data_IF_088487427087
#
_entry.id   IF_088487427087
#
_cell.length_a   1.000
_cell.length_b   1.000
_cell.length_c   1.000
_cell.angle_alpha   90.00
_cell.angle_beta   90.00
_cell.angle_gamma   90.00
#
_symmetry.space_group_name_H-M   'P 1'
#
loop_
_entity.id
_entity.type
_entity.pdbx_description
1 polymer ?
#
# COMPACT_ATOMS: atom_id res chain seq x y z
N UNK A 1 7.22 0.61 -26.98
CA UNK A 1 7.23 2.14 -25.77
C UNK A 1 8.50 2.82 -25.57
N UNK A 2 9.01 3.51 -26.81
CA UNK A 2 10.27 4.27 -26.57
C UNK A 2 10.89 4.98 -25.13
N UNK A 3 11.14 4.41 -24.33
CA UNK A 3 11.74 5.18 -23.51
C UNK A 3 12.71 6.58 -23.18
N UNK A 4 11.82 7.57 -23.09
CA UNK A 4 12.25 9.12 -23.77
C UNK A 4 13.76 9.15 -22.32
N UNK A 5 14.82 9.21 -22.34
CA UNK A 5 15.86 9.33 -21.40
C UNK A 5 15.48 10.75 -20.75
N UNK A 6 14.69 11.78 -21.44
CA UNK A 6 14.46 12.99 -21.04
C UNK A 6 13.67 13.01 -19.86
N UNK A 7 12.34 11.68 -19.49
CA UNK A 7 11.69 11.77 -18.56
C UNK A 7 12.14 11.18 -17.07
N UNK A 8 13.15 10.51 -16.87
CA UNK A 8 14.30 10.06 -16.10
C UNK A 8 14.37 11.29 -15.48
N UNK A 9 15.43 12.26 -16.28
CA UNK A 9 15.78 13.25 -15.76
C UNK A 9 14.73 14.41 -15.67
N UNK A 10 13.65 14.07 -15.72
CA UNK A 10 12.90 15.44 -15.37
C UNK A 10 12.30 15.13 -14.01
N UNK A 11 12.23 13.70 -13.27
CA UNK A 11 11.72 13.69 -11.73
C UNK A 11 10.50 13.28 -11.54
N UNK A 12 9.82 13.12 -12.53
CA UNK A 12 8.19 12.85 -12.68
C UNK A 12 8.19 11.02 -12.35
N UNK A 13 8.85 10.31 -12.33
CA UNK A 13 8.86 8.64 -12.18
C UNK A 13 9.51 8.03 -10.57
N UNK A 14 8.76 8.02 -9.84
CA UNK A 14 9.12 7.85 -8.48
C UNK A 14 10.05 6.41 -8.62
N UNK A 15 11.34 6.35 -8.30
CA UNK A 15 12.40 5.59 -8.16
C UNK A 15 12.84 4.48 -7.57
N UNK A 16 11.59 4.95 -6.47
CA UNK A 16 11.92 4.11 -4.72
C UNK A 16 10.75 3.58 -5.09
N UNK A 17 10.05 3.45 -5.85
CA UNK A 17 9.12 2.47 -6.08
C UNK A 17 9.22 0.84 -7.22
N UNK A 18 9.12 0.37 -6.23
CA UNK A 18 9.49 -1.04 -6.81
C UNK A 18 8.71 -0.91 -8.19
N UNK A 19 7.95 -1.07 -8.25
CA UNK A 19 7.25 -1.18 -9.88
C UNK A 19 7.98 -0.21 -11.37
N UNK A 20 8.59 0.57 -10.57
CA UNK A 20 9.28 1.47 -11.95
C UNK A 20 10.85 0.98 -12.16
N UNK A 21 11.15 0.53 -11.17
CA UNK A 21 12.68 0.17 -11.21
C UNK A 21 12.93 -1.36 -11.57
N UNK A 22 11.81 -1.91 -11.61
CA UNK A 22 12.25 -3.64 -11.86
C UNK A 22 12.64 -4.14 -12.87
N UNK A 23 12.81 -3.11 -14.06
CA UNK A 23 12.77 -3.22 -15.39
C UNK A 23 14.17 -2.71 -15.60
N UNK A 24 14.82 -2.06 -14.70
CA UNK A 24 16.19 -0.96 -15.32
C UNK A 24 17.06 -1.86 -15.01
N UNK A 25 18.37 -1.74 -15.92
CA UNK A 25 19.50 -1.93 -15.69
C UNK A 25 20.11 -1.53 -14.38
N UNK A 26 21.31 -1.93 -13.85
CA UNK A 26 21.80 -1.73 -12.52
C UNK A 26 22.38 -0.04 -12.48
N UNK A 27 23.14 -0.02 -13.75
CA UNK A 27 23.58 1.31 -14.30
C UNK A 27 22.93 2.05 -14.06
N UNK A 28 21.79 2.37 -15.20
CA UNK A 28 21.08 2.83 -14.96
C UNK A 28 20.28 3.63 -13.77
N UNK A 29 19.79 2.34 -12.97
CA UNK A 29 19.42 2.83 -11.27
C UNK A 29 20.35 3.49 -10.69
N UNK A 30 21.88 3.13 -10.72
CA UNK A 30 22.67 3.54 -9.91
C UNK A 30 22.96 5.18 -9.93
N UNK A 31 22.59 5.64 -11.59
CA UNK A 31 23.17 6.72 -11.83
C UNK A 31 21.97 7.55 -11.84
N UNK A 32 20.48 7.19 -11.75
CA UNK A 32 19.24 8.12 -11.63
C UNK A 32 19.20 7.79 -9.86
N UNK A 33 19.36 7.22 -8.69
CA UNK A 33 19.32 7.20 -7.45
C UNK A 33 20.14 8.23 -7.14
N UNK A 34 21.32 8.23 -8.04
CA UNK A 34 22.93 9.10 -7.52
C UNK A 34 22.37 10.63 -7.73
N UNK A 35 21.55 10.66 -8.86
CA UNK A 35 20.78 11.99 -9.40
C UNK A 35 19.75 12.40 -8.63
N UNK A 36 19.13 11.69 -7.87
CA UNK A 36 17.53 12.16 -7.00
C UNK A 36 18.38 12.34 -5.60
N UNK A 37 19.27 11.46 -5.29
CA UNK A 37 19.95 11.84 -3.81
C UNK A 37 21.00 13.44 -3.59
N UNK A 38 20.78 13.93 -4.78
CA UNK A 38 21.39 15.36 -4.47
C UNK A 38 20.56 16.27 -4.97
N UNK A 39 19.11 15.98 -5.05
CA UNK A 39 17.92 16.98 -4.99
C UNK A 39 17.21 16.48 -3.87
N UNK A 40 17.85 16.01 -2.43
CA UNK A 40 16.70 16.80 -1.50
C UNK A 40 15.25 16.52 -1.49
N UNK A 41 15.37 17.70 -2.00
CA UNK A 41 13.69 18.11 -1.57
C UNK A 41 12.33 17.19 -2.44
N UNK A 42 13.27 16.77 -3.72
CA UNK A 42 12.66 16.12 -4.34
C UNK A 42 12.56 14.66 -4.03
N UNK A 43 13.39 13.71 -3.24
CA UNK A 43 13.45 12.72 -2.33
C UNK A 43 12.78 12.48 -1.29
N UNK A 44 12.69 13.53 0.00
CA UNK A 44 12.00 13.83 0.63
C UNK A 44 10.17 13.94 0.02
N UNK A 45 9.63 15.02 -0.60
CA UNK A 45 8.52 14.77 -1.13
C UNK A 45 7.94 13.32 -1.54
N UNK A 46 8.93 12.61 -2.44
CA UNK A 46 8.43 11.22 -3.07
C UNK A 46 8.12 10.07 -2.06
N UNK A 47 9.35 10.23 -1.15
CA UNK A 47 8.94 9.26 0.06
C UNK A 47 7.61 9.78 1.38
N UNK A 48 7.42 10.77 1.25
CA UNK A 48 6.04 11.23 1.82
C UNK A 48 5.14 11.42 0.94
N UNK A 49 5.09 11.10 -0.48
CA UNK A 49 3.70 10.71 -0.62
C UNK A 49 3.44 9.72 -0.63
N UNK A 50 4.67 8.72 -0.89
CA UNK A 50 4.72 6.77 -1.14
C UNK A 50 4.24 6.50 0.47
N UNK A 51 4.62 6.86 1.58
CA UNK A 51 3.96 6.69 2.99
C UNK A 51 2.54 7.38 3.09
N UNK A 52 2.20 8.46 2.35
CA UNK A 52 0.36 8.97 2.50
C UNK A 52 -0.45 8.03 1.80
N UNK A 53 0.27 7.42 0.51
CA UNK A 53 -0.26 6.22 -0.58
C UNK A 53 -0.45 5.24 0.60
N UNK A 54 0.68 4.25 0.92
CA UNK A 54 0.80 3.15 1.67
C UNK A 54 -0.24 3.11 2.66
N UNK A 55 -0.40 4.72 3.09
CA UNK A 55 -1.45 4.63 4.87
C UNK A 55 -2.86 4.42 4.27
N UNK A 56 -2.85 5.14 3.29
CA UNK A 56 -4.35 5.06 2.91
C UNK A 56 -4.60 3.82 1.81
N UNK A 57 -3.93 2.96 2.09
CA UNK A 57 -4.60 1.25 1.49
C UNK A 57 -4.57 0.71 2.25
N UNK A 58 -4.12 0.81 3.26
CA UNK A 58 -3.80 0.39 4.83
C UNK A 58 -5.19 0.23 5.12
N UNK A 59 -5.78 1.77 5.46
CA UNK A 59 -7.10 2.02 6.12
C UNK A 59 -8.35 1.03 5.63
N UNK A 60 -7.70 0.72 3.86
CA UNK A 60 -9.00 -0.13 2.59
C UNK A 60 -8.98 -1.03 3.19
N UNK A 61 -8.24 -2.22 3.70
CA UNK A 61 -7.95 -3.30 3.69
C UNK A 61 -8.26 -3.39 5.38
N UNK A 62 -7.83 -2.63 6.66
CA UNK A 62 -8.34 -2.69 7.65
C UNK A 62 -9.79 -2.27 7.97
N UNK A 63 -10.55 -1.20 7.10
CA UNK A 63 -11.50 -0.85 7.22
C UNK A 63 -12.88 -2.66 6.53
N UNK A 64 -12.25 -3.02 5.52
CA UNK A 64 -12.63 -4.79 4.70
C UNK A 64 -12.10 -5.32 6.21
N UNK A 65 -11.45 -5.90 6.60
CA UNK A 65 -11.20 -6.47 7.87
C UNK A 65 -12.19 -6.75 9.24
N UNK A 66 -12.19 -5.36 9.36
CA UNK A 66 -13.12 -5.08 10.39
C UNK A 66 -14.56 -5.25 9.93
N UNK A 67 -15.12 -4.91 9.19
CA UNK A 67 -16.16 -5.45 8.71
C UNK A 67 -16.45 -6.96 8.89
N UNK A 68 -15.70 -7.53 8.36
CA UNK A 68 -15.75 -9.16 8.26
C UNK A 68 -15.45 -9.88 9.70
N UNK A 69 -14.89 -9.36 10.27
CA UNK A 69 -14.81 -9.59 11.93
C UNK A 69 -16.20 -9.12 12.98
N UNK A 70 -16.84 -7.58 12.63
CA UNK A 70 -17.87 -7.47 13.35
C UNK A 70 -19.04 -8.28 12.54
N UNK A 71 -19.10 -9.36 11.25
CA UNK A 71 -20.29 -10.10 10.54
C UNK A 71 -20.13 -11.15 11.40
N UNK A 72 -18.44 -11.41 11.50
CA UNK A 72 -18.38 -13.23 12.45
C UNK A 72 -18.96 -12.94 13.58
N UNK A 73 -18.33 -12.15 14.06
CA UNK A 73 -18.63 -11.75 15.98
C UNK A 73 -20.45 -11.99 15.99
N UNK A 74 -21.05 -11.15 15.51
CA UNK A 74 -22.02 -11.25 15.45
C UNK A 74 -23.08 -12.53 15.19
N UNK A 75 -22.33 -12.92 14.13
CA UNK A 75 -22.96 -14.74 13.50
C UNK A 75 -22.80 -15.37 15.20
N UNK A 76 -21.55 -15.33 15.84
CA UNK A 76 -21.33 -16.31 16.85
C UNK A 76 -22.21 -15.91 18.15
N UNK A 77 -22.50 -14.60 18.22
CA UNK A 77 -23.00 -14.48 19.21
C UNK A 77 -24.57 -14.73 19.38
N UNK A 78 -25.19 -14.79 17.72
CA UNK A 78 -26.57 -14.93 17.84
C UNK A 78 -26.24 -16.35 18.05
N UNK A 79 -25.32 -17.47 17.24
CA UNK A 79 -25.72 -18.87 17.86
C UNK A 79 -25.38 -19.34 19.11
N UNK A 80 -24.74 -18.97 19.78
CA UNK A 80 -24.50 -19.04 20.87
C UNK A 80 -25.96 -18.55 21.65
N UNK A 81 -26.20 -17.63 21.73
CA UNK A 81 -27.98 -17.24 22.24
C UNK A 81 -29.16 -18.26 21.69
N UNK A 82 -29.06 -18.42 20.72
CA UNK A 82 -29.83 -19.58 20.20
C UNK A 82 -29.85 -20.92 20.69
N UNK A 83 -28.68 -21.21 20.84
CA UNK A 83 -28.25 -22.73 21.43
C UNK A 83 -28.71 -22.72 22.87
N UNK A 84 -28.71 -21.67 23.95
CA UNK A 84 -28.76 -20.96 24.67
C UNK A 84 -29.99 -21.53 24.51
N UNK A 85 -31.35 -20.72 24.15
CA UNK A 85 -32.59 -20.53 24.04
C UNK A 85 -33.17 -21.84 23.78
N UNK A 86 -32.83 -22.75 22.65
CA UNK A 86 -33.09 -23.73 22.55
C UNK A 86 -32.80 -24.63 23.66
N UNK A 87 -31.62 -24.42 24.49
CA UNK A 87 -31.63 -25.60 25.24
C UNK A 87 -32.39 -25.76 26.64
N UNK A 88 -32.79 -23.99 27.19
CA UNK A 88 -33.71 -23.46 28.51
C UNK A 88 -35.05 -23.80 28.30
N UNK A 89 -35.26 -24.18 26.75
CA UNK A 89 -36.88 -23.95 26.46
C UNK A 89 -36.98 -25.78 25.87
N UNK A 90 -36.13 -26.39 25.88
CA UNK A 90 -36.42 -28.05 25.65
C UNK A 90 -36.06 -28.49 26.94
#
# INVERSE_FOLDING_TARGET
>A
MDFNKDDIKQNKVNLLFFGNFYKMELDDYEEAIGGLMNNEENLYSTMIKDQYFLGKVLAKKYKLLRIAYNVFMVGIIVSVLAFVIAFIGV
#
